data_IF_435328465391
#
_entry.id   IF_435328465391
#
_cell.length_a   1.000
_cell.length_b   1.000
_cell.length_c   1.000
_cell.angle_alpha   90.00
_cell.angle_beta   90.00
_cell.angle_gamma   90.00
#
_symmetry.space_group_name_H-M   'P 1'
#
loop_
_entity.id
_entity.type
_entity.pdbx_description
1 polymer ?
#
# COMPACT_ATOMS: atom_id res chain seq x y z
N UNK A 1 -9.67 -4.87 -5.22
CA UNK A 1 -8.99 -3.73 -5.87
C UNK A 1 -9.12 -2.64 -4.79
N UNK A 2 -7.90 -1.83 -4.73
CA UNK A 2 -7.76 -0.59 -3.50
C UNK A 2 -7.98 0.46 -4.67
N UNK A 3 -7.73 1.92 -4.17
CA UNK A 3 -7.34 3.31 -4.22
C UNK A 3 -6.57 4.10 -3.43
N UNK A 4 -6.63 5.22 -3.88
CA UNK A 4 -5.71 6.66 -2.91
C UNK A 4 -6.61 6.35 -1.40
N UNK A 5 -7.60 6.50 -1.04
CA UNK A 5 -8.76 6.48 0.46
C UNK A 5 -8.52 5.41 0.78
N UNK A 6 -8.12 4.51 0.30
CA UNK A 6 -8.14 3.34 1.50
C UNK A 6 -6.99 3.13 2.41
N UNK A 7 -7.95 2.68 3.18
CA UNK A 7 -6.82 2.83 4.55
C UNK A 7 -5.99 1.32 4.53
N UNK A 8 -4.88 1.92 4.75
CA UNK A 8 -3.40 1.02 4.81
C UNK A 8 -3.59 -0.69 5.54
N UNK A 9 -4.12 -0.36 6.54
CA UNK A 9 -4.42 -1.27 7.76
C UNK A 9 -5.42 -2.44 7.04
N UNK A 10 -6.54 -1.98 6.59
CA UNK A 10 -7.90 -2.63 5.38
C UNK A 10 -7.00 -3.22 4.25
N UNK A 11 -6.47 -2.52 3.77
CA UNK A 11 -5.72 -2.83 2.34
C UNK A 11 -4.64 -4.08 2.62
N UNK A 12 -4.35 -4.09 3.43
CA UNK A 12 -3.27 -5.20 4.34
C UNK A 12 -3.93 -6.32 4.73
N UNK A 13 -5.04 -6.24 5.18
CA UNK A 13 -5.57 -6.94 5.61
C UNK A 13 -6.69 -8.23 4.88
N UNK A 14 -6.94 -7.39 3.64
CA UNK A 14 -7.55 -7.79 3.03
C UNK A 14 -6.66 -8.50 1.61
N UNK A 15 -5.45 -8.04 1.15
CA UNK A 15 -4.67 -8.42 0.50
C UNK A 15 -3.12 -8.61 1.04
N UNK A 16 -2.31 -9.53 1.91
CA UNK A 16 -1.59 -9.60 2.65
C UNK A 16 -0.20 -9.47 1.09
N UNK A 17 -0.31 -10.23 0.53
CA UNK A 17 0.35 -9.53 -1.02
C UNK A 17 0.96 -8.22 -1.11
N UNK A 18 0.31 -6.94 -0.27
CA UNK A 18 0.88 -5.49 -0.61
C UNK A 18 2.18 -5.37 -0.21
N UNK A 19 2.15 -6.42 1.43
CA UNK A 19 3.39 -6.13 2.32
C UNK A 19 4.58 -6.01 1.32
N UNK A 20 4.58 -7.23 -0.09
CA UNK A 20 5.68 -7.40 -0.57
C UNK A 20 5.64 -6.09 -1.54
N UNK A 21 4.92 -5.87 -2.04
CA UNK A 21 5.23 -4.62 -2.71
C UNK A 21 5.61 -3.36 -2.15
N UNK A 22 5.27 -3.09 -0.67
CA UNK A 22 5.33 -2.01 0.20
C UNK A 22 7.37 -2.60 0.23
N UNK A 23 7.68 -3.59 0.91
CA UNK A 23 9.13 -4.21 0.83
C UNK A 23 9.82 -3.77 -0.39
N UNK A 24 8.97 -3.84 -1.68
CA UNK A 24 9.74 -3.58 -2.76
C UNK A 24 9.93 -1.98 -3.04
N UNK A 25 9.17 -1.39 -3.02
CA UNK A 25 9.16 -0.07 -2.69
C UNK A 25 9.92 1.11 -1.19
N UNK A 26 10.59 0.36 -0.52
CA UNK A 26 11.29 0.62 0.74
C UNK A 26 10.41 0.61 1.69
N UNK A 27 9.35 0.46 1.49
CA UNK A 27 8.08 0.87 2.96
C UNK A 27 8.01 -0.53 3.79
N UNK A 28 9.23 -0.70 3.76
CA UNK A 28 9.40 -2.03 5.37
C UNK A 28 8.73 -1.59 6.32
N UNK A 29 8.95 -0.19 6.81
CA UNK A 29 8.16 0.47 8.01
C UNK A 29 6.87 0.33 8.04
N UNK A 30 6.03 0.18 7.16
CA UNK A 30 4.41 -0.15 7.11
C UNK A 30 3.70 -0.01 8.53
N UNK A 31 4.43 -0.61 9.67
CA UNK A 31 3.74 -0.52 10.85
C UNK A 31 3.70 1.19 11.53
N UNK A 32 4.69 1.67 11.17
CA UNK A 32 4.65 3.53 11.46
C UNK A 32 2.94 4.46 10.61
N UNK A 33 2.73 3.93 9.69
CA UNK A 33 1.71 4.08 8.90
C UNK A 33 0.36 3.95 8.81
N UNK A 34 0.15 2.13 9.52
CA UNK A 34 -0.95 1.94 10.17
C UNK A 34 -0.91 2.45 11.30
N UNK A 35 -0.01 2.34 12.28
CA UNK A 35 -0.59 3.08 13.48
C UNK A 35 -1.10 4.25 13.42
N UNK A 36 -0.92 5.30 12.57
CA UNK A 36 -1.08 6.64 12.78
C UNK A 36 -2.59 6.66 11.28
N UNK A 37 -2.89 5.45 11.01
CA UNK A 37 -4.06 5.55 10.68
C UNK A 37 -4.05 6.18 8.74
N UNK A 38 -2.85 5.87 8.32
CA UNK A 38 -2.79 6.82 7.20
C UNK A 38 -3.65 6.17 5.97
N UNK A 39 -4.34 6.64 4.64
CA UNK A 39 -4.52 5.87 3.53
C UNK A 39 -2.91 5.64 2.79
N UNK A 40 -3.68 4.80 1.64
CA UNK A 40 -2.46 4.24 0.69
C UNK A 40 -2.08 5.43 -0.14
N UNK A 41 -2.77 6.36 0.18
CA UNK A 41 -2.20 7.91 -0.64
C UNK A 41 -1.31 8.67 -0.08
N UNK A 42 -1.78 8.89 1.41
CA UNK A 42 -1.11 9.56 2.04
C UNK A 42 0.19 8.87 2.61
N UNK A 43 0.46 7.56 3.22
CA UNK A 43 1.45 6.59 3.41
C UNK A 43 2.55 6.66 2.50
N UNK A 44 1.96 6.29 1.19
CA UNK A 44 3.37 6.38 0.18
C UNK A 44 3.83 7.91 -0.41
N UNK A 45 3.08 8.62 -0.27
CA UNK A 45 3.43 10.00 -0.81
C UNK A 45 4.37 10.59 0.34
N UNK A 46 3.83 10.77 1.79
CA UNK A 46 4.61 10.94 3.02
C UNK A 46 6.24 10.26 2.50
N UNK A 47 6.56 9.06 2.11
CA UNK A 47 7.77 8.80 1.63
C UNK A 47 8.49 9.08 0.59
N UNK A 48 7.66 10.21 0.17
CA UNK A 48 8.28 10.43 -1.74
C UNK A 48 8.56 9.95 -2.43
N UNK A 49 7.09 8.83 -2.57
CA UNK A 49 6.79 8.00 -3.71
C UNK A 49 5.41 8.49 -4.16
N UNK A 50 5.78 8.51 -6.04
CA UNK A 50 4.40 8.52 -6.05
C UNK A 50 3.29 7.04 -6.00
N UNK A 51 2.26 7.74 -5.24
CA UNK A 51 1.03 6.60 -5.20
C UNK A 51 -0.02 6.23 -6.01
N UNK A 52 0.06 6.88 -7.03
CA UNK A 52 -0.67 6.38 -7.93
C UNK A 52 0.27 5.09 -8.93
N UNK A 53 1.25 5.25 -9.08
CA UNK A 53 2.54 4.17 -9.41
C UNK A 53 2.47 3.09 -8.47
N UNK A 54 2.42 3.38 -6.98
CA UNK A 54 2.69 1.98 -6.10
C UNK A 54 1.30 1.28 -5.83
N UNK A 55 0.15 1.59 -6.14
CA UNK A 55 -1.28 1.63 -6.11
C UNK A 55 -1.39 0.68 -7.28
N UNK A 56 -1.31 1.47 -8.65
CA UNK A 56 -1.43 0.96 -10.10
C UNK A 56 -0.78 -1.01 -9.82
N UNK A 57 0.38 -1.12 -9.31
CA UNK A 57 1.34 -1.90 -9.03
C UNK A 57 0.37 -2.95 -8.14
N UNK A 58 0.27 -2.52 -6.74
CA UNK A 58 -0.78 -3.11 -5.74
C UNK A 58 -1.39 -4.09 -6.50
N UNK A 59 -2.69 -3.18 -7.06
CA UNK A 59 -3.74 -3.78 -8.14
C UNK A 59 -3.34 -4.51 -9.02
N UNK A 60 -2.38 -4.25 -9.63
CA UNK A 60 -2.10 -5.70 -10.49
C UNK A 60 -1.52 -6.92 -9.97
N UNK A 61 -1.01 -6.78 -9.25
CA UNK A 61 -0.25 -8.17 -8.14
C UNK A 61 -1.69 -8.62 -7.22
N UNK A 62 -2.53 -7.93 -6.91
CA UNK A 62 -3.86 -8.80 -6.29
C UNK A 62 -4.78 -9.21 -7.71
N UNK A 63 -4.49 -8.84 -9.10
CA UNK A 63 -5.16 -9.63 -9.72
C UNK A 63 -4.34 -10.76 -10.51
N UNK A 64 -3.11 -10.70 -10.20
CA UNK A 64 -2.17 -11.81 -10.43
C UNK A 64 -2.14 -12.96 -9.44
N UNK A 65 -2.75 -12.49 -8.16
CA UNK A 65 -2.79 -13.73 -7.56
C UNK A 65 -4.33 -14.22 -6.75
N UNK A 66 -5.10 -13.78 -8.00
CA UNK A 66 -6.20 -13.72 -7.63
C UNK A 66 -6.52 -15.81 -8.48
#
# INVERSE_FOLDING_TARGET
MVTRDTNILVAVQNYPVIRDVFNKYGLGCVGCMIASGETLGEGISAHGLDADVVIAEINKVIAETK
#
